data_IF_250400891092
#
_entry.id   IF_250400891092
#
_cell.length_a   1.000
_cell.length_b   1.000
_cell.length_c   1.000
_cell.angle_alpha   90.00
_cell.angle_beta   90.00
_cell.angle_gamma   90.00
#
_symmetry.space_group_name_H-M   'P 1'
#
loop_
_entity.id
_entity.type
_entity.pdbx_description
1 polymer ?
#
# COMPACT_ATOMS: atom_id res chain seq x y z
N UNK A 1 -24.01 33.14 2.22
CA UNK A 1 -24.10 31.40 1.91
C UNK A 1 -22.29 31.10 2.26
N UNK A 2 -22.54 30.19 3.38
CA UNK A 2 -21.14 30.19 3.40
C UNK A 2 -20.63 29.36 2.36
N UNK A 3 -19.72 29.35 1.82
CA UNK A 3 -18.70 28.45 1.25
C UNK A 3 -18.46 27.06 1.81
N UNK A 4 -18.75 25.87 1.35
CA UNK A 4 -18.06 24.73 1.86
C UNK A 4 -16.89 24.84 2.14
N UNK A 5 -16.46 24.92 3.53
CA UNK A 5 -15.14 24.40 3.86
C UNK A 5 -14.39 23.25 3.35
N UNK A 6 -13.24 23.16 2.34
CA UNK A 6 -12.65 22.18 1.84
C UNK A 6 -12.24 20.81 3.18
N UNK A 7 -13.05 20.70 3.98
CA UNK A 7 -12.56 20.50 5.14
C UNK A 7 -13.18 18.51 5.15
N UNK A 8 -14.39 18.15 4.15
CA UNK A 8 -14.87 17.09 4.10
C UNK A 8 -13.81 16.18 4.03
N UNK A 9 -13.81 15.50 5.25
CA UNK A 9 -12.95 13.72 5.39
C UNK A 9 -12.78 12.55 3.72
N UNK A 10 -11.67 12.81 3.73
CA UNK A 10 -11.02 12.00 2.97
C UNK A 10 -11.23 10.58 2.62
N UNK A 11 -12.61 10.28 2.37
CA UNK A 11 -13.58 9.34 2.49
C UNK A 11 -12.74 8.41 1.40
N UNK A 12 -12.62 6.87 1.66
CA UNK A 12 -12.27 6.07 0.78
C UNK A 12 -13.28 5.59 -0.18
N UNK A 13 -13.23 5.29 -1.46
CA UNK A 13 -13.79 5.26 -2.28
C UNK A 13 -14.41 6.31 -3.32
N UNK A 14 -13.97 7.80 -2.96
CA UNK A 14 -14.22 8.64 -3.71
C UNK A 14 -12.95 8.62 -4.86
N UNK A 15 -12.83 8.53 -5.81
CA UNK A 15 -11.64 9.02 -6.96
C UNK A 15 -10.63 9.78 -6.31
N UNK A 16 -10.59 11.24 -5.82
CA UNK A 16 -10.42 12.27 -5.44
C UNK A 16 -9.35 12.08 -3.86
N UNK A 17 -9.94 11.41 -2.99
CA UNK A 17 -9.53 10.74 -2.13
C UNK A 17 -8.82 10.06 -1.87
N UNK A 18 -9.42 8.77 -2.62
CA UNK A 18 -8.05 7.65 -3.30
C UNK A 18 -6.54 8.12 -3.65
N UNK A 19 -6.76 9.11 -4.94
CA UNK A 19 -5.04 9.78 -5.23
C UNK A 19 -4.06 10.71 -3.90
N UNK A 20 -5.60 11.23 -3.05
CA UNK A 20 -4.74 11.90 -1.90
C UNK A 20 -4.16 10.78 -0.67
N UNK A 21 -4.49 10.10 -0.62
CA UNK A 21 -4.16 8.66 0.16
C UNK A 21 -2.80 7.74 -0.27
N UNK A 22 -3.23 7.63 -2.14
CA UNK A 22 -2.35 6.86 -2.48
C UNK A 22 -0.67 7.95 -2.65
N UNK A 23 -0.92 9.02 -3.05
CA UNK A 23 0.00 9.99 -2.85
C UNK A 23 0.72 10.20 -1.36
N UNK A 24 -0.10 10.12 -0.49
CA UNK A 24 0.52 10.37 0.98
C UNK A 24 1.19 8.38 0.77
N UNK A 25 0.61 7.45 0.61
CA UNK A 25 1.65 6.23 1.00
C UNK A 25 2.81 6.73 -0.25
N UNK A 26 3.18 7.25 -1.60
CA UNK A 26 4.31 7.10 -2.03
C UNK A 26 5.20 8.47 -1.20
N UNK A 27 4.56 9.07 -0.48
CA UNK A 27 5.50 10.30 0.20
C UNK A 27 6.03 9.46 1.08
N UNK A 28 5.49 8.31 1.90
CA UNK A 28 5.98 7.62 3.04
C UNK A 28 6.90 6.78 2.19
N UNK A 29 7.01 6.27 1.10
CA UNK A 29 8.01 5.34 0.87
C UNK A 29 9.12 6.00 1.02
N UNK A 30 9.11 7.42 0.59
CA UNK A 30 10.69 8.04 0.83
C UNK A 30 11.05 8.09 1.78
N UNK A 31 10.70 8.07 3.39
CA UNK A 31 11.14 7.72 4.64
C UNK A 31 11.95 5.99 4.66
N UNK A 32 11.74 5.02 4.17
CA UNK A 32 12.59 3.43 3.59
C UNK A 32 14.04 3.97 3.49
N UNK A 33 15.02 3.22 4.73
CA UNK A 33 16.21 3.08 3.83
C UNK A 33 16.74 2.35 2.87
N UNK A 34 17.45 3.49 2.24
CA UNK A 34 17.85 3.21 0.47
C UNK A 34 18.18 1.22 1.01
N UNK A 35 17.78 0.65 -0.21
CA UNK A 35 18.45 -0.60 -0.27
C UNK A 35 18.89 -1.14 -1.52
N UNK A 36 19.59 -1.94 -1.70
CA UNK A 36 20.24 -2.20 -3.40
C UNK A 36 19.28 -3.18 -3.65
N UNK A 37 18.55 -3.71 -3.10
CA UNK A 37 18.11 -5.21 -2.88
C UNK A 37 16.12 -5.50 -3.15
N UNK A 38 15.96 -4.40 -2.70
CA UNK A 38 14.38 -4.45 -2.33
C UNK A 38 14.26 -2.79 -3.04
N UNK A 39 12.70 -2.76 -2.94
CA UNK A 39 11.84 -1.81 -3.27
C UNK A 39 11.45 -1.24 -2.39
N UNK A 40 11.61 0.21 -2.23
CA UNK A 40 10.77 1.60 -1.00
C UNK A 40 9.28 1.46 -1.41
N UNK A 41 8.67 1.04 -0.20
CA UNK A 41 6.77 1.38 -0.30
C UNK A 41 6.76 2.12 0.60
N UNK A 42 5.61 2.45 0.57
CA UNK A 42 4.65 3.32 1.89
C UNK A 42 3.23 2.74 1.48
N UNK A 43 2.70 2.17 2.90
CA UNK A 43 1.17 1.73 2.84
C UNK A 43 0.54 2.90 4.08
N UNK A 44 -0.88 2.69 3.97
CA UNK A 44 -1.53 3.27 5.30
C UNK A 44 -3.11 2.71 5.07
N UNK A 45 -3.56 2.18 5.87
CA UNK A 45 -5.20 1.93 6.21
C UNK A 45 -5.68 2.55 6.96
N UNK A 46 -6.65 2.85 5.99
CA UNK A 46 -7.87 4.33 6.37
C UNK A 46 -8.92 3.86 6.48
N UNK A 47 -10.15 3.88 7.34
CA UNK A 47 -11.43 3.59 7.69
C UNK A 47 -11.98 4.21 7.06
N UNK A 48 -13.35 3.57 6.45
CA UNK A 48 -14.49 4.31 5.79
C UNK A 48 -14.57 5.42 6.30
N UNK A 49 -14.62 5.98 6.86
CA UNK A 49 -14.66 7.30 7.80
C UNK A 49 -13.46 8.36 7.57
N UNK A 50 -12.38 8.27 6.71
CA UNK A 50 -11.22 8.77 6.36
C UNK A 50 -10.24 8.98 7.67
N UNK A 51 -10.65 8.33 8.56
CA UNK A 51 -9.12 7.83 9.77
C UNK A 51 -8.71 6.80 9.25
N UNK A 52 -7.11 7.48 9.67
CA UNK A 52 -5.87 6.54 9.39
C UNK A 52 -5.78 5.83 10.46
N UNK A 53 -5.82 4.50 10.24
CA UNK A 53 -5.67 3.49 11.10
C UNK A 53 -4.23 3.26 11.33
N UNK A 54 -3.57 2.91 10.64
CA UNK A 54 -1.89 2.38 10.62
C UNK A 54 -1.44 3.06 9.01
N UNK A 55 0.18 3.45 9.86
CA UNK A 55 0.61 3.83 8.38
C UNK A 55 2.20 2.16 8.62
N UNK A 56 2.96 2.30 7.41
CA UNK A 56 4.08 1.62 7.58
C UNK A 56 5.10 1.86 6.43
N UNK A 57 6.42 1.67 6.44
CA UNK A 57 7.39 1.90 5.45
C UNK A 57 8.09 0.57 5.17
N UNK A 58 8.97 0.71 3.91
CA UNK A 58 9.35 -0.51 3.42
C UNK A 58 11.10 -0.56 4.62
N UNK A 59 11.01 -2.02 5.47
CA UNK A 59 12.19 -1.60 6.74
C UNK A 59 11.94 -0.74 7.58
N UNK A 60 11.07 -0.12 7.86
CA UNK A 60 10.86 0.91 9.10
C UNK A 60 10.82 0.25 10.67
N UNK A 61 10.99 -1.05 10.45
CA UNK A 61 11.25 -1.47 12.09
C UNK A 61 11.90 -2.71 11.98
N UNK A 62 12.08 -3.55 10.81
CA UNK A 62 13.43 -4.69 10.62
C UNK A 62 13.26 -4.54 9.56
N UNK A 63 14.96 -4.51 8.72
CA UNK A 63 15.36 -5.05 7.46
C UNK A 63 14.47 -6.48 6.58
N UNK A 64 14.12 -6.85 7.17
CA UNK A 64 12.62 -7.61 6.45
C UNK A 64 11.46 -7.17 5.96
N UNK A 65 10.90 -5.75 6.34
CA UNK A 65 9.90 -5.46 6.70
C UNK A 65 8.98 -4.92 5.68
N UNK A 66 8.09 -5.30 4.60
CA UNK A 66 7.39 -4.89 3.99
C UNK A 66 5.87 -3.75 4.31
N UNK A 67 6.09 -2.50 3.82
CA UNK A 67 5.62 -1.59 4.30
C UNK A 67 3.51 -1.92 4.74
N UNK A 68 3.02 -3.33 4.11
CA UNK A 68 1.98 -3.80 4.37
C UNK A 68 2.23 -4.43 5.60
N UNK A 69 2.63 -4.91 5.55
CA UNK A 69 2.93 -6.16 7.32
C UNK A 69 3.24 -5.28 8.36
N UNK A 70 3.70 -4.12 8.31
CA UNK A 70 4.28 -2.96 9.08
C UNK A 70 2.62 -2.25 9.18
N UNK A 71 1.92 -1.88 8.54
CA UNK A 71 0.58 -1.21 8.53
C UNK A 71 -0.37 -2.37 9.50
N UNK A 72 -0.37 -3.43 8.91
CA UNK A 72 -1.32 -4.31 9.10
C UNK A 72 -0.33 -5.08 10.78
N UNK A 73 0.22 -4.78 11.11
CA UNK A 73 0.37 -5.48 12.62
C UNK A 73 0.39 -4.17 13.34
N UNK A 74 0.69 -3.36 12.79
CA UNK A 74 -0.13 -1.83 14.02
C UNK A 74 -1.20 -1.89 14.05
N UNK A 75 -2.27 -2.20 12.97
CA UNK A 75 -3.25 -1.98 12.98
C UNK A 75 -4.32 -3.24 13.63
N UNK A 76 -3.26 -4.41 13.92
CA UNK A 76 -3.77 -5.57 14.98
C UNK A 76 -4.86 -5.57 15.80
N UNK A 77 -6.40 -5.92 15.99
CA UNK A 77 -6.87 -6.03 16.64
C UNK A 77 -8.65 -4.90 16.20
N UNK A 78 -8.20 -4.00 15.11
CA UNK A 78 -8.95 -3.30 14.41
C UNK A 78 -9.90 -4.02 13.32
N UNK A 79 -11.08 -3.87 13.38
CA UNK A 79 -11.79 -4.19 12.42
C UNK A 79 -11.92 -3.81 10.71
N UNK A 80 -10.88 -4.43 9.68
CA UNK A 80 -10.75 -3.63 8.80
C UNK A 80 -11.56 -3.88 7.43
N UNK A 81 -12.53 -4.59 7.63
CA UNK A 81 -13.67 -5.11 6.74
C UNK A 81 -13.93 -3.97 5.60
N UNK A 82 -14.11 -2.46 6.76
CA UNK A 82 -14.52 -1.14 5.64
C UNK A 82 -13.36 -0.21 5.38
N UNK A 83 -12.27 -0.87 5.73
CA UNK A 83 -10.81 0.56 5.84
C UNK A 83 -10.47 -0.35 4.26
N UNK A 84 -9.71 0.97 3.86
CA UNK A 84 -8.94 0.37 2.58
C UNK A 84 -7.22 0.63 2.91
N UNK A 85 -6.79 -0.62 2.38
CA UNK A 85 -5.25 -0.61 2.00
C UNK A 85 -4.47 0.44 0.94
N UNK A 86 -4.00 1.22 0.83
CA UNK A 86 -2.73 2.36 0.51
C UNK A 86 -1.94 1.34 0.01
N UNK A 87 -1.23 1.14 -1.50
CA UNK A 87 0.28 0.94 -1.20
C UNK A 87 0.53 1.05 -2.56
N UNK A 88 2.21 1.97 -2.40
CA UNK A 88 2.90 2.23 -3.24
C UNK A 88 3.31 1.60 -4.52
N UNK A 89 3.38 0.21 -4.33
CA UNK A 89 3.57 -0.97 -4.94
C UNK A 89 2.31 -2.17 -4.81
N UNK A 90 2.17 -2.87 -5.73
CA UNK A 90 1.05 -4.28 -5.63
C UNK A 90 1.83 -4.85 -4.24
N UNK A 91 0.69 -5.15 -3.61
CA UNK A 91 1.75 -6.69 -2.71
C UNK A 91 1.97 -7.82 -2.80
N UNK A 92 3.18 -7.91 -2.94
CA UNK A 92 3.92 -9.30 -2.86
C UNK A 92 2.78 -10.46 -2.78
N UNK A 93 3.29 -11.49 -3.67
CA UNK A 93 2.78 -13.08 -3.61
C UNK A 93 3.48 -13.89 -2.98
N UNK A 94 4.99 -13.87 -3.53
CA UNK A 94 6.01 -14.63 -2.90
C UNK A 94 7.22 -13.78 -1.75
N UNK A 95 7.40 -14.06 -1.49
CA UNK A 95 8.94 -13.54 -0.72
C UNK A 95 9.57 -14.80 -0.32
N UNK A 96 10.68 -14.08 -0.15
CA UNK A 96 12.16 -15.32 0.64
C UNK A 96 12.60 -15.11 1.80
N UNK A 97 12.26 -13.47 2.21
CA UNK A 97 12.20 -13.46 4.11
C UNK A 97 11.19 -13.48 5.15
N UNK A 98 10.28 -14.11 4.80
CA UNK A 98 9.00 -14.32 5.65
C UNK A 98 8.18 -15.57 4.45
N UNK A 99 7.36 -16.14 5.59
CA UNK A 99 7.00 -17.50 5.21
C UNK A 99 5.29 -16.66 4.34
N UNK A 100 4.82 -15.56 4.86
CA UNK A 100 3.63 -14.74 4.18
C UNK A 100 3.76 -14.30 3.65
N UNK A 101 2.84 -13.56 2.41
CA UNK A 101 3.19 -12.99 1.32
C UNK A 101 2.00 -11.71 1.88
N UNK A 102 2.52 -10.12 1.65
CA UNK A 102 1.63 -9.40 1.91
C UNK A 102 0.30 -9.86 1.29
N UNK A 103 0.17 -10.44 0.34
CA UNK A 103 -1.21 -10.18 -0.47
C UNK A 103 -1.96 -11.81 0.77
N UNK A 104 -1.29 -12.46 1.26
CA UNK A 104 -1.85 -13.57 2.11
C UNK A 104 -2.12 -13.04 3.09
N UNK A 105 -1.20 -11.91 4.32
CA UNK A 105 -1.56 -11.39 5.33
C UNK A 105 -2.89 -9.85 4.96
N UNK A 106 -2.81 -9.37 4.14
CA UNK A 106 -3.44 -8.31 3.72
C UNK A 106 -5.08 -9.52 3.58
N UNK A 107 -5.30 -10.57 3.18
CA UNK A 107 -6.68 -11.11 2.84
C UNK A 107 -6.97 -11.72 4.34
N UNK A 108 -6.00 -12.36 4.73
CA UNK A 108 -6.33 -13.11 6.39
C UNK A 108 -6.45 -12.04 7.24
N UNK A 109 -6.23 -10.34 7.40
CA UNK A 109 -5.96 -9.57 7.90
C UNK A 109 -7.71 -8.75 8.10
N UNK A 110 -8.62 -9.62 6.90
CA UNK A 110 -10.17 -9.00 6.40
C UNK A 110 -10.11 -7.86 5.54
N UNK A 111 -9.17 -7.41 5.38
CA UNK A 111 -9.03 -6.09 4.53
C UNK A 111 -10.09 -6.91 2.70
N UNK A 112 -10.67 -5.56 2.68
CA UNK A 112 -11.57 -5.88 1.17
C UNK A 112 -11.52 -4.74 0.17
N UNK A 113 -10.30 -4.31 0.56
CA UNK A 113 -10.24 -3.03 -0.52
C UNK A 113 -8.98 -2.71 -0.97
N UNK A 114 -8.16 -2.64 -1.58
CA UNK A 114 -6.83 -2.10 -1.56
C UNK A 114 -6.53 -1.22 -2.81
N UNK A 115 -5.69 -0.03 -2.99
CA UNK A 115 -5.34 0.57 -3.97
C UNK A 115 -4.33 0.64 -3.87
N UNK A 116 -3.80 0.68 -5.33
CA UNK A 116 -2.07 0.68 -6.02
C UNK A 116 -1.80 1.58 -7.20
N UNK A 117 -0.76 2.07 -6.95
CA UNK A 117 0.17 2.87 -7.71
C UNK A 117 0.60 1.97 -8.88
N UNK A 118 1.91 1.44 -8.29
CA UNK A 118 2.46 0.47 -9.30
C UNK A 118 2.67 -0.60 -9.27
N UNK A 119 2.26 -1.60 -10.63
CA UNK A 119 2.30 -3.31 -10.62
C UNK A 119 3.70 -3.70 -10.44
N UNK A 120 4.18 -4.68 -9.47
CA UNK A 120 5.47 -5.15 -9.25
C UNK A 120 6.12 -5.59 -9.98
N UNK A 121 7.62 -5.26 -10.50
CA UNK A 121 7.95 -5.82 -11.80
C UNK A 121 8.89 -7.41 -10.59
N UNK A 122 8.85 -8.06 -11.83
CA UNK A 122 9.38 -9.48 -10.99
C UNK A 122 10.75 -9.11 -11.10
N UNK A 123 11.79 -8.07 -10.75
CA UNK A 123 13.06 -8.13 -10.37
C UNK A 123 13.22 -8.92 -9.05
N UNK A 124 13.12 -8.62 -7.75
CA UNK A 124 12.91 -9.45 -6.59
C UNK A 124 12.38 -10.38 -6.04
N UNK A 125 11.05 -10.06 -6.16
CA UNK A 125 9.83 -11.27 -6.08
C UNK A 125 8.76 -11.60 -7.17
N UNK A 126 8.33 -12.43 -7.10
CA UNK A 126 7.29 -12.86 -7.85
C UNK A 126 6.19 -12.13 -8.26
N UNK A 127 5.58 -11.23 -9.26
CA UNK A 127 4.17 -10.51 -8.95
C UNK A 127 2.90 -10.79 -9.04
N UNK A 128 1.77 -10.54 -9.33
CA UNK A 128 0.47 -11.08 -9.53
C UNK A 128 -0.24 -11.16 -8.06
N UNK A 129 0.06 -10.41 -7.01
CA UNK A 129 -0.47 -10.38 -5.70
C UNK A 129 -2.07 -9.43 -5.88
N UNK A 130 -1.96 -8.39 -6.79
CA UNK A 130 -3.37 -8.07 -6.95
C UNK A 130 -4.13 -9.06 -7.75
N UNK A 131 -3.65 -10.02 -8.69
CA UNK A 131 -4.80 -11.27 -9.09
C UNK A 131 -5.08 -11.98 -8.19
N UNK A 132 -4.52 -12.39 -7.75
CA UNK A 132 -3.92 -13.27 -6.23
C UNK A 132 -5.64 -12.34 -5.58
N UNK A 133 -5.66 -11.75 -5.11
CA UNK A 133 -6.15 -10.59 -3.88
C UNK A 133 -7.16 -10.74 -4.43
N UNK A 134 -7.77 -10.13 -5.58
CA UNK A 134 -9.03 -10.26 -6.65
C UNK A 134 -9.37 -11.58 -6.82
N UNK A 135 -8.94 -12.72 -6.62
CA UNK A 135 -9.73 -14.20 -6.59
C UNK A 135 -9.78 -14.28 -5.44
N UNK A 136 -9.33 -13.67 -4.61
CA UNK A 136 -9.87 -13.84 -2.87
C UNK A 136 -10.70 -13.07 -2.50
N UNK A 137 -11.59 -12.15 -3.37
CA UNK A 137 -12.70 -11.39 -2.58
C UNK A 137 -12.52 -10.03 -2.12
N UNK A 138 -11.10 -9.38 -2.67
CA UNK A 138 -10.33 -8.26 -2.45
C UNK A 138 -10.67 -7.71 -3.50
N UNK A 139 -11.22 -6.61 -3.76
CA UNK A 139 -11.49 -5.21 -4.40
C UNK A 139 -9.77 -4.56 -4.83
N UNK A 140 -9.19 -4.44 -5.81
CA UNK A 140 -7.87 -3.96 -6.18
C UNK A 140 -8.12 -2.84 -7.23
N UNK A 141 -7.74 -1.32 -7.15
CA UNK A 141 -7.83 -0.85 -7.83
C UNK A 141 -6.54 -0.32 -7.95
N UNK A 142 -6.33 0.15 -9.40
CA UNK A 142 -5.10 0.82 -9.96
C UNK A 142 -4.93 1.90 -10.22
N UNK A 143 -4.25 2.95 -9.88
CA UNK A 143 -4.23 4.18 -10.28
C UNK A 143 -2.84 4.35 -10.80
N UNK A 144 -2.86 3.91 -12.00
CA UNK A 144 -1.75 4.02 -12.96
C UNK A 144 -1.18 5.58 -12.93
N UNK A 145 -1.81 6.21 -12.97
CA UNK A 145 -1.26 7.56 -13.19
C UNK A 145 -0.59 8.25 -12.00
N UNK A 146 -0.53 7.43 -11.22
CA UNK A 146 0.72 7.62 -10.10
C UNK A 146 1.70 6.55 -10.59
N UNK A 147 1.82 5.76 -11.13
CA UNK A 147 2.84 4.67 -11.14
C UNK A 147 4.76 6.03 -11.19
N UNK A 148 4.18 6.25 -11.82
CA UNK A 148 5.84 7.47 -12.38
C UNK A 148 6.18 8.11 -10.79
N UNK A 149 5.78 8.28 -10.03
CA UNK A 149 6.03 8.83 -8.70
C UNK A 149 6.06 7.78 -7.62
N UNK A 150 6.10 6.77 -7.79
CA UNK A 150 6.17 5.42 -7.08
C UNK A 150 7.91 4.87 -7.48
N UNK A 151 7.66 4.59 -9.00
CA UNK A 151 8.82 4.28 -9.56
C UNK A 151 9.96 5.21 -9.43
N UNK A 152 10.07 6.77 -9.41
CA UNK A 152 10.77 7.66 -8.90
C UNK A 152 11.55 7.43 -7.46
N UNK A 153 10.87 6.93 -6.57
CA UNK A 153 11.40 6.31 -5.49
C UNK A 153 12.36 5.41 -5.47
N UNK A 154 12.20 4.87 -6.42
CA UNK A 154 12.92 3.47 -6.59
C UNK A 154 14.14 3.31 -7.97
N UNK A 155 13.90 4.59 -8.45
CA UNK A 155 14.78 4.93 -10.04
C UNK A 155 16.15 4.22 -10.09
N UNK A 156 16.91 4.37 -8.66
CA UNK A 156 18.10 3.41 -9.10
C UNK A 156 18.16 2.07 -8.93
N UNK A 157 16.76 1.44 -8.18
CA UNK A 157 16.76 0.05 -8.97
C UNK A 157 16.55 -0.53 -10.17
N UNK A 158 16.14 1.22 -10.80
CA UNK A 158 15.24 0.62 -11.97
C UNK A 158 16.11 0.79 -13.75
N UNK A 159 17.32 1.35 -13.05
CA UNK A 159 18.11 2.02 -14.20
C UNK A 159 19.97 1.30 -14.27
N UNK A 160 20.03 0.00 -13.90
CA UNK A 160 21.07 -0.66 -13.45
C UNK A 160 21.52 -0.68 -14.89
#
# INVERSE_FOLDING_TARGET
MAQPDGSGALVPGDLAADRRWLTAAIDLSRQAPASAAAFSVGALLVAASGEVIATGYSREVDPADHAEEVALRRAAGAELGAATLYSSLEPCLRRASRPDSCAKLISAAGVRRVVIAWREPPLFVAGGGATWLATHGVKVIALPELAAAAKAVNDHLLHR
#
